data_IF_616515256251
#
_entry.id   IF_616515256251
#
_cell.length_a   1.000
_cell.length_b   1.000
_cell.length_c   1.000
_cell.angle_alpha   90.00
_cell.angle_beta   90.00
_cell.angle_gamma   90.00
#
_symmetry.space_group_name_H-M   'P 1'
#
loop_
_entity.id
_entity.type
_entity.pdbx_description
1 polymer ?
#
# COMPACT_ATOMS: atom_id res chain seq x y z
N UNK A 1 4.34 -12.61 -8.88
CA UNK A 1 4.75 -11.73 -7.97
C UNK A 1 5.65 -12.78 -6.69
N UNK A 2 6.58 -11.24 -6.92
CA UNK A 2 7.74 -11.50 -5.79
C UNK A 2 7.75 -10.93 -4.26
N UNK A 3 7.71 -11.47 -3.57
CA UNK A 3 8.24 -11.15 -2.05
C UNK A 3 9.08 -10.33 -1.79
N UNK A 4 9.95 -9.09 -1.23
CA UNK A 4 10.86 -8.82 -0.51
C UNK A 4 10.40 -8.47 0.75
N UNK A 5 11.16 -8.83 1.88
CA UNK A 5 11.46 -8.15 3.08
C UNK A 5 12.73 -7.30 2.78
N UNK A 6 12.48 -6.24 3.75
CA UNK A 6 13.14 -5.00 3.70
C UNK A 6 15.05 -5.48 3.68
N UNK A 7 15.38 -6.06 4.51
CA UNK A 7 16.57 -7.01 4.57
C UNK A 7 16.92 -7.21 2.94
N UNK A 8 16.12 -8.00 2.13
CA UNK A 8 16.76 -8.62 1.15
C UNK A 8 16.79 -7.63 -0.08
N UNK A 9 17.84 -8.39 -0.38
CA UNK A 9 18.61 -7.30 -1.85
C UNK A 9 17.19 -7.67 -3.27
N UNK A 10 16.68 -7.04 -3.44
CA UNK A 10 16.24 -7.09 -4.81
C UNK A 10 16.85 -7.68 -5.88
N UNK A 11 16.57 -8.61 -6.25
CA UNK A 11 16.64 -9.64 -7.69
C UNK A 11 16.92 -9.30 -8.65
N UNK A 12 18.00 -8.20 -9.03
CA UNK A 12 18.33 -7.68 -10.48
C UNK A 12 17.59 -5.93 -10.78
N UNK A 13 18.33 -5.26 -11.59
CA UNK A 13 18.52 -3.88 -11.84
C UNK A 13 17.56 -3.11 -12.37
N UNK A 14 16.49 -3.95 -12.94
CA UNK A 14 15.75 -3.42 -13.83
C UNK A 14 14.69 -2.44 -13.10
N UNK A 15 14.77 -1.04 -14.44
CA UNK A 15 14.42 0.07 -13.59
C UNK A 15 12.73 -0.12 -13.41
N UNK A 16 12.09 0.41 -12.31
CA UNK A 16 10.54 0.55 -12.16
C UNK A 16 9.87 1.73 -11.89
N UNK A 17 8.36 1.00 -12.13
CA UNK A 17 7.53 2.29 -11.66
C UNK A 17 6.95 2.02 -10.59
N UNK A 18 6.89 2.73 -9.19
CA UNK A 18 6.81 2.33 -8.21
C UNK A 18 5.80 3.09 -7.52
N UNK A 19 4.97 2.45 -6.65
CA UNK A 19 3.80 2.94 -4.90
C UNK A 19 4.22 2.57 -4.15
N UNK A 20 4.01 3.05 -2.92
CA UNK A 20 3.85 3.18 -1.58
C UNK A 20 2.37 3.66 -1.44
N UNK A 21 2.27 3.00 -0.20
CA UNK A 21 1.26 2.50 0.55
C UNK A 21 0.65 1.61 1.69
N UNK A 22 -0.47 1.78 2.00
CA UNK A 22 -0.93 0.53 3.45
C UNK A 22 -1.30 -0.54 2.68
N UNK A 23 -2.05 -0.21 1.92
CA UNK A 23 -3.12 -0.94 1.04
C UNK A 23 -4.01 -2.13 1.74
N UNK A 24 -4.05 -1.57 3.02
CA UNK A 24 -4.78 -2.55 3.95
C UNK A 24 -6.60 -2.29 3.14
N UNK A 25 -6.89 -4.09 2.37
CA UNK A 25 -8.28 -4.42 2.35
C UNK A 25 -8.30 -4.14 0.67
N UNK A 26 -6.85 -3.82 -0.19
CA UNK A 26 -7.12 -3.47 -1.47
C UNK A 26 -8.62 -2.91 -2.17
N UNK A 27 -8.80 -1.86 -1.38
CA UNK A 27 -10.46 -1.13 -1.87
C UNK A 27 -10.18 -0.51 -3.42
N UNK A 28 -11.26 -0.44 -4.17
CA UNK A 28 -11.09 -0.11 -5.67
C UNK A 28 -9.95 1.23 -6.24
N UNK A 29 -9.69 1.96 -4.80
CA UNK A 29 -8.81 3.10 -4.66
C UNK A 29 -7.74 2.10 -5.04
N UNK A 30 -7.29 1.33 -4.32
CA UNK A 30 -5.63 0.73 -4.22
C UNK A 30 -5.56 -0.14 -5.69
N UNK A 31 -7.04 -0.52 -6.23
CA UNK A 31 -6.75 -1.17 -7.50
C UNK A 31 -6.53 -0.27 -8.62
N UNK A 32 -7.47 0.96 -8.41
CA UNK A 32 -6.97 1.96 -8.99
C UNK A 32 -5.23 2.79 -9.61
N UNK A 33 -5.00 2.52 -8.41
CA UNK A 33 -3.75 2.88 -8.22
C UNK A 33 -2.62 1.94 -8.21
N UNK A 34 -2.81 0.54 -8.05
CA UNK A 34 -1.51 -0.61 -8.38
C UNK A 34 -1.93 -0.95 -10.10
N UNK A 35 -3.35 -0.56 -10.26
CA UNK A 35 -3.83 -0.52 -11.81
C UNK A 35 -2.99 0.67 -12.70
N UNK A 36 -3.07 1.44 -12.20
CA UNK A 36 -2.02 2.37 -13.09
C UNK A 36 -0.32 1.75 -13.09
N UNK A 37 0.14 1.42 -11.94
CA UNK A 37 1.54 1.12 -11.73
C UNK A 37 2.32 0.08 -12.98
N UNK A 38 0.97 -1.06 -12.92
CA UNK A 38 0.97 -2.09 -13.80
C UNK A 38 1.05 -1.56 -14.65
N UNK A 39 -0.04 -0.89 -15.56
CA UNK A 39 0.07 -0.79 -17.12
C UNK A 39 1.08 0.84 -17.51
N UNK A 40 1.54 1.70 -16.68
CA UNK A 40 2.64 2.13 -16.69
C UNK A 40 4.10 1.08 -17.06
N UNK A 41 4.37 0.05 -16.28
CA UNK A 41 5.00 -0.40 -16.24
C UNK A 41 5.42 -1.27 -17.51
N UNK A 42 4.50 -1.92 -17.81
CA UNK A 42 4.04 -2.63 -18.96
C UNK A 42 4.13 -2.14 -20.62
N UNK A 43 3.56 -0.93 -20.53
CA UNK A 43 4.02 0.20 -21.36
C UNK A 43 5.33 0.37 -21.81
N UNK A 44 6.28 0.33 -20.66
CA UNK A 44 7.20 1.20 -21.15
C UNK A 44 8.55 0.00 -20.65
N UNK A 45 8.14 -1.33 -20.96
CA UNK A 45 9.21 -2.33 -20.29
C UNK A 45 9.54 -2.76 -19.09
N UNK A 46 9.39 -2.03 -18.04
CA UNK A 46 9.50 -2.00 -16.87
C UNK A 46 8.91 -2.60 -15.67
N UNK A 47 9.22 -3.19 -14.79
CA UNK A 47 8.99 -3.54 -13.76
C UNK A 47 7.63 -2.83 -12.74
N UNK A 48 6.93 -3.64 -12.15
CA UNK A 48 5.54 -2.91 -11.09
C UNK A 48 6.51 -3.33 -10.23
N UNK A 49 6.05 -2.16 -9.29
CA UNK A 49 6.70 -2.38 -7.67
C UNK A 49 5.47 -1.89 -6.46
N UNK A 50 5.42 -2.78 -6.08
CA UNK A 50 4.28 -2.09 -4.89
C UNK A 50 5.21 -1.82 -3.28
N UNK A 51 4.99 -0.52 -3.02
CA UNK A 51 6.08 -0.59 -1.00
C UNK A 51 5.09 -0.69 -0.34
N UNK A 52 5.08 -1.65 0.76
CA UNK A 52 4.19 -1.61 1.92
C UNK A 52 4.82 -1.69 3.38
N UNK A 53 3.54 -1.59 3.99
CA UNK A 53 4.31 -2.00 5.58
C UNK A 53 3.51 -3.15 6.74
N UNK A 54 4.68 -3.56 7.38
CA UNK A 54 3.97 -4.85 8.22
C UNK A 54 4.95 -4.40 9.94
N UNK A 55 4.69 -4.08 11.02
CA UNK A 55 2.96 -4.43 11.18
C UNK A 55 2.83 -2.72 10.42
N UNK A 56 0.97 -2.75 10.37
CA UNK A 56 0.55 -1.62 10.18
C UNK A 56 1.40 0.17 10.88
N UNK A 57 1.54 0.81 9.98
CA UNK A 57 1.93 2.29 10.64
C UNK A 57 0.87 2.16 11.64
N UNK A 58 -0.63 2.51 11.85
CA UNK A 58 -1.51 2.94 13.03
C UNK A 58 -1.35 2.27 14.22
N UNK A 59 -1.16 0.63 13.91
CA UNK A 59 -0.76 -0.22 15.50
C UNK A 59 0.50 0.05 16.12
N UNK A 60 1.62 0.88 15.69
CA UNK A 60 2.77 1.21 16.01
C UNK A 60 2.40 3.04 17.05
N UNK A 61 2.04 3.39 16.01
CA UNK A 61 2.15 4.85 16.12
C UNK A 61 0.54 5.02 16.93
N UNK A 62 -0.09 3.95 17.63
CA UNK A 62 -1.44 4.16 18.44
C UNK A 62 -1.31 2.59 18.95
N UNK A 63 -0.40 2.45 19.74
CA UNK A 63 -0.33 0.84 20.36
C UNK A 63 -2.11 0.85 21.58
N UNK A 64 -2.51 1.72 21.99
CA UNK A 64 -3.39 1.62 22.68
C UNK A 64 -5.00 1.74 21.73
N UNK A 65 -5.05 2.36 20.54
CA UNK A 65 -6.24 1.76 19.78
C UNK A 65 -5.76 1.11 18.40
N UNK A 66 -5.68 -0.17 18.47
CA UNK A 66 -5.56 -0.91 17.15
C UNK A 66 -6.41 -0.70 16.77
N UNK A 67 -5.54 -0.64 14.81
CA UNK A 67 -6.30 -0.61 13.97
C UNK A 67 -6.85 -2.00 13.33
N UNK A 68 -8.75 -2.19 13.25
CA UNK A 68 -9.17 -3.26 12.79
C UNK A 68 -8.46 -3.27 11.19
N UNK A 69 -7.03 -4.15 11.20
CA UNK A 69 -7.76 -4.82 9.90
C UNK A 69 -8.62 -4.95 8.89
N UNK A 70 -8.27 -4.56 7.59
CA UNK A 70 -9.75 -4.54 6.43
C UNK A 70 -9.11 -6.21 6.49
N UNK A 71 -8.17 -6.55 6.25
CA UNK A 71 -7.50 -8.28 5.61
C UNK A 71 -6.73 -8.55 6.78
N UNK A 72 -6.43 -10.23 6.31
CA UNK A 72 -5.29 -10.61 7.15
C UNK A 72 -3.83 -10.43 6.10
N UNK A 73 -2.55 -10.81 6.86
CA UNK A 73 -1.60 -10.40 5.93
C UNK A 73 -1.31 -11.48 5.08
N UNK A 74 -1.87 -13.14 4.91
CA UNK A 74 -2.16 -13.50 4.25
C UNK A 74 -3.13 -13.40 2.96
N UNK A 75 -4.43 -12.96 3.36
CA UNK A 75 -5.16 -12.36 2.26
C UNK A 75 -4.56 -10.99 1.44
N UNK A 76 -4.46 -10.02 2.40
CA UNK A 76 -3.42 -8.81 1.43
C UNK A 76 -2.41 -9.67 0.28
N UNK A 77 -1.74 -10.48 0.25
CA UNK A 77 -0.18 -10.81 -0.27
C UNK A 77 -1.25 -11.95 -1.08
N UNK A 78 -2.49 -12.41 -1.53
CA UNK A 78 -2.91 -12.92 -2.38
C UNK A 78 -3.52 -11.65 -3.42
N UNK A 79 -4.08 -10.86 -2.68
CA UNK A 79 -4.69 -9.62 -3.52
C UNK A 79 -3.59 -8.63 -4.11
N UNK A 80 -2.48 -8.79 -3.60
CA UNK A 80 -1.32 -8.53 -4.35
C UNK A 80 -0.81 -8.80 -5.27
N UNK A 81 -1.30 -10.28 -5.20
CA UNK A 81 -0.78 -11.33 -6.58
C UNK A 81 -1.88 -11.00 -7.83
N UNK A 82 -3.45 -11.01 -7.14
CA UNK A 82 -4.64 -10.97 -8.49
C UNK A 82 -4.04 -9.17 -8.77
N UNK A 83 -3.60 -8.31 -8.30
CA UNK A 83 -3.19 -7.20 -8.79
C UNK A 83 -2.53 -7.12 -10.26
N UNK A 84 -1.90 -8.23 -10.59
CA UNK A 84 -0.61 -8.16 -11.44
C UNK A 84 0.52 -7.57 -10.91
N UNK A 85 0.71 -6.52 -9.86
CA UNK A 85 2.03 -6.07 -9.29
C UNK A 85 3.17 -7.38 -9.60
N UNK A 86 4.51 -7.23 -9.82
CA UNK A 86 5.39 -7.87 -10.08
C UNK A 86 6.40 -8.01 -8.75
N UNK A 87 6.59 -6.98 -8.31
CA UNK A 87 7.32 -6.85 -7.02
C UNK A 87 6.23 -6.59 -5.76
N UNK A 88 6.15 -6.97 -4.43
CA UNK A 88 5.98 -6.27 -3.42
C UNK A 88 7.43 -6.54 -1.89
N UNK A 89 7.49 -5.14 -2.00
CA UNK A 89 8.61 -4.81 -0.99
C UNK A 89 8.04 -4.37 0.43
N UNK A 90 7.56 -5.35 1.46
CA UNK A 90 7.53 -5.18 2.68
C UNK A 90 8.60 -4.29 3.72
N UNK A 91 8.05 -3.40 4.30
CA UNK A 91 8.85 -2.23 5.10
C UNK A 91 8.49 -2.64 6.46
N UNK A 92 9.83 -3.24 7.75
CA UNK A 92 9.14 -3.47 8.98
C UNK A 92 8.87 -2.06 9.43
N UNK A 93 7.59 -1.65 9.84
CA UNK A 93 7.64 -0.77 10.23
C UNK A 93 7.34 -0.56 11.93
N UNK A 94 8.55 -0.16 12.07
CA UNK A 94 9.13 0.52 13.59
C UNK A 94 8.84 2.04 13.86
N UNK A 95 8.78 2.13 15.90
CA UNK A 95 8.83 3.34 16.28
C UNK A 95 10.19 3.88 15.57
N UNK A 96 11.85 3.62 15.16
CA UNK A 96 12.72 4.40 14.74
C UNK A 96 12.39 4.71 13.11
N UNK A 97 11.64 3.51 12.69
CA UNK A 97 11.16 4.30 11.24
C UNK A 97 9.97 5.40 11.23
N UNK A 98 9.35 5.13 12.21
CA UNK A 98 8.28 6.59 12.45
C UNK A 98 9.05 7.71 12.85
N UNK A 99 10.03 7.74 13.23
CA UNK A 99 10.91 8.97 13.71
C UNK A 99 11.87 9.57 12.95
N UNK A 100 11.71 8.82 11.76
CA UNK A 100 12.33 9.10 10.13
C UNK A 100 12.26 10.11 9.64
N UNK A 101 12.86 11.31 9.26
CA UNK A 101 12.67 12.42 8.19
C UNK A 101 11.64 12.08 6.98
N UNK A 102 11.25 12.81 5.85
CA UNK A 102 10.92 12.59 5.18
C UNK A 102 12.22 12.35 3.77
N UNK A 103 13.15 13.27 3.95
CA UNK A 103 14.35 12.97 2.50
C UNK A 103 14.95 11.84 3.22
N UNK A 104 15.40 11.48 4.19
CA UNK A 104 16.30 10.19 4.79
C UNK A 104 15.26 8.83 4.68
N UNK A 105 13.45 8.64 4.91
CA UNK A 105 12.74 7.67 4.48
C UNK A 105 12.88 7.57 2.79
N UNK A 106 12.86 8.98 1.91
CA UNK A 106 12.75 9.13 0.48
C UNK A 106 13.95 8.29 0.08
N UNK A 107 15.20 8.69 0.71
CA UNK A 107 16.41 8.24 0.14
C UNK A 107 17.04 6.97 0.70
N UNK A 108 16.86 6.57 1.65
CA UNK A 108 16.67 4.86 2.37
C UNK A 108 15.93 4.34 1.49
N UNK A 109 14.65 4.04 1.56
CA UNK A 109 13.52 3.16 1.19
C UNK A 109 13.15 3.56 -0.36
N UNK A 110 13.16 4.45 -0.77
CA UNK A 110 13.22 4.49 -2.62
C UNK A 110 14.17 4.40 -3.32
N UNK A 111 15.42 5.78 -3.31
CA UNK A 111 16.04 5.94 -4.29
C UNK A 111 17.42 5.32 -3.97
N UNK A 112 17.96 4.24 -2.98
CA UNK A 112 18.71 3.12 -2.89
C UNK A 112 18.16 2.13 -3.27
N UNK A 113 16.43 1.69 -2.83
CA UNK A 113 16.15 0.54 -3.24
C UNK A 113 16.08 0.11 -5.23
N UNK A 114 15.19 1.39 -5.08
CA UNK A 114 14.93 0.89 -6.96
C UNK A 114 15.71 1.51 -7.80
N UNK A 115 15.79 1.23 -9.23
CA UNK A 115 15.96 2.16 -10.23
C UNK A 115 14.83 2.97 -10.36
N UNK A 116 14.52 4.09 -9.60
CA UNK A 116 12.93 4.20 -9.91
C UNK A 116 12.99 5.10 -11.34
N UNK A 117 11.87 4.94 -11.93
CA UNK A 117 11.54 5.83 -13.01
C UNK A 117 10.54 6.47 -13.00
N UNK A 118 9.87 5.86 -12.18
CA UNK A 118 8.17 6.63 -12.08
C UNK A 118 7.81 6.36 -10.39
N UNK A 119 7.27 7.18 -9.68
CA UNK A 119 6.89 6.90 -8.74
C UNK A 119 5.17 7.23 -9.13
N UNK A 120 4.02 6.97 -8.55
CA UNK A 120 2.78 6.73 -8.72
C UNK A 120 2.01 6.61 -7.25
N UNK A 121 1.44 7.56 -6.82
CA UNK A 121 0.98 7.85 -5.01
C UNK A 121 -0.62 8.05 -5.57
N UNK A 122 -1.35 7.71 -4.40
CA UNK A 122 -2.37 8.20 -4.16
C UNK A 122 -2.49 9.98 -3.54
N UNK A 123 -3.74 10.72 -3.90
CA UNK A 123 -3.65 11.75 -3.55
C UNK A 123 -3.58 12.15 -2.32
N UNK A 124 -3.60 11.19 -1.47
CA UNK A 124 -3.82 11.59 0.18
C UNK A 124 -2.50 11.32 0.82
N UNK A 125 -1.38 10.75 0.28
CA UNK A 125 -0.38 10.30 0.15
C UNK A 125 0.50 11.18 1.07
N UNK A 126 1.18 10.95 2.66
CA UNK A 126 2.22 11.32 3.07
C UNK A 126 2.75 10.57 4.15
N UNK A 127 4.45 10.87 3.99
CA UNK A 127 5.60 10.69 4.59
C UNK A 127 6.06 10.61 5.63
N UNK A 128 7.12 9.83 6.40
CA UNK A 128 7.77 10.46 7.18
C UNK A 128 7.55 11.34 8.59
N UNK A 129 8.65 11.14 9.20
CA UNK A 129 7.84 12.21 10.78
C UNK A 129 7.03 13.17 10.90
N UNK A 130 5.82 13.17 11.47
CA UNK A 130 5.03 14.11 11.26
C UNK A 130 3.98 13.99 9.88
N UNK A 131 4.15 13.29 9.53
CA UNK A 131 3.59 13.26 7.80
C UNK A 131 4.04 14.77 7.22
N UNK A 132 5.23 14.87 7.55
CA UNK A 132 6.00 16.11 6.53
C UNK A 132 6.50 15.90 4.95
N UNK A 133 6.76 14.86 4.63
CA UNK A 133 6.43 14.25 3.37
C UNK A 133 5.07 14.53 2.40
N UNK A 134 5.42 14.82 1.60
CA UNK A 134 4.50 15.32 0.51
C UNK A 134 4.89 15.31 -0.78
N UNK A 135 3.88 15.39 -1.88
CA UNK A 135 3.85 15.58 -3.26
C UNK A 135 5.14 16.25 -3.64
N UNK A 136 5.03 17.71 -3.05
CA UNK A 136 6.42 18.86 -3.23
C UNK A 136 7.73 18.69 -2.96
N UNK A 137 7.23 17.63 -1.84
CA UNK A 137 8.89 16.86 -1.36
C UNK A 137 9.37 16.12 -2.50
N UNK A 138 8.71 15.13 -3.02
CA UNK A 138 9.03 13.99 -3.75
C UNK A 138 8.82 14.24 -5.35
N UNK A 139 8.21 15.44 -5.70
CA UNK A 139 8.37 16.13 -7.32
C UNK A 139 10.05 17.13 -7.28
N UNK A 140 10.46 17.68 -6.28
CA UNK A 140 11.98 18.24 -5.84
C UNK A 140 12.62 17.09 -5.79
N UNK A 141 12.78 15.62 -5.38
CA UNK A 141 13.24 14.51 -5.29
C UNK A 141 13.64 13.71 -7.08
N UNK A 142 12.30 14.12 -7.05
CA UNK A 142 12.17 13.09 -9.00
C UNK A 142 12.87 14.54 -9.65
N UNK A 143 13.00 15.57 -9.28
CA UNK A 143 13.58 16.71 -10.36
C UNK A 143 15.36 15.93 -9.90
N UNK A 144 15.80 16.04 -9.19
CA UNK A 144 17.14 15.61 -8.93
C UNK A 144 17.83 14.39 -8.67
N UNK A 145 17.30 13.40 -8.97
CA UNK A 145 16.97 12.14 -8.93
C UNK A 145 16.86 11.50 -10.55
N UNK A 146 16.38 12.09 -11.59
CA UNK A 146 16.01 11.69 -12.70
C UNK A 146 14.45 10.44 -12.76
N UNK A 147 13.51 10.97 -11.80
CA UNK A 147 12.38 10.08 -11.75
C UNK A 147 11.37 11.29 -12.27
N UNK A 148 10.35 10.47 -12.67
CA UNK A 148 9.15 11.03 -12.66
C UNK A 148 7.89 10.79 -11.98
N UNK A 149 6.86 11.80 -11.51
CA UNK A 149 6.13 11.71 -10.25
C UNK A 149 4.73 11.76 -11.02
N UNK A 150 3.56 10.88 -10.56
CA UNK A 150 2.21 10.76 -10.97
C UNK A 150 1.33 10.77 -9.57
N UNK A 151 0.37 11.54 -8.99
CA UNK A 151 -0.44 11.81 -8.62
C UNK A 151 -1.81 11.23 -9.18
N UNK A 152 -2.78 9.84 -8.72
CA UNK A 152 -3.63 9.17 -8.59
C UNK A 152 -4.85 9.97 -8.01
N UNK A 153 -5.75 10.70 -8.39
CA UNK A 153 -6.80 11.46 -8.15
C UNK A 153 -7.71 10.30 -7.07
N UNK A 154 -8.60 10.91 -6.25
CA UNK A 154 -9.65 9.68 -5.70
C UNK A 154 -10.48 8.79 -6.30
N UNK A 155 -10.14 7.82 -6.07
CA UNK A 155 -11.44 6.50 -6.66
C UNK A 155 -12.91 6.74 -5.77
N UNK A 156 -13.83 7.43 -6.71
CA UNK A 156 -15.16 8.06 -6.12
C UNK A 156 -16.49 6.83 -6.88
N UNK A 157 -16.86 6.37 -5.60
CA UNK A 157 -18.35 6.04 -5.96
C UNK A 157 -19.66 6.84 -5.38
N UNK A 158 -20.12 7.03 -6.62
CA UNK A 158 -21.36 8.39 -6.42
C UNK A 158 -20.66 9.50 -5.57
N UNK A 159 -20.63 10.08 -4.96
CA UNK A 159 -20.18 11.40 -4.31
C UNK A 159 -19.15 10.56 -3.45
N UNK A 160 -18.89 9.57 -2.48
CA UNK A 160 -18.61 9.43 -1.81
C UNK A 160 -16.62 8.36 -2.08
N UNK A 161 -15.78 9.08 -1.22
CA UNK A 161 -14.25 8.65 -1.84
C UNK A 161 -14.09 7.22 -1.17
N UNK A 162 -13.63 6.33 -1.65
CA UNK A 162 -13.48 5.27 -1.52
C UNK A 162 -12.13 5.32 -0.79
N UNK A 163 -11.84 4.55 0.87
CA UNK A 163 -10.78 4.73 1.72
C UNK A 163 -10.92 3.63 2.99
N UNK A 164 -10.06 3.27 3.20
CA UNK A 164 -9.91 2.23 4.26
C UNK A 164 -10.60 2.63 5.12
N UNK A 165 -10.76 4.16 5.78
CA UNK A 165 -11.27 4.24 6.71
C UNK A 165 -12.78 4.11 6.89
N UNK A 166 -13.64 4.66 5.49
CA UNK A 166 -15.29 4.32 5.08
C UNK A 166 -15.07 2.64 5.38
N UNK A 167 -14.52 2.22 5.04
CA UNK A 167 -14.77 0.40 4.78
C UNK A 167 -14.53 -0.43 6.11
N UNK A 168 -14.15 0.34 6.77
CA UNK A 168 -13.67 -0.55 8.49
C UNK A 168 -15.03 0.35 9.32
N UNK A 169 -15.71 1.98 8.89
CA UNK A 169 -16.75 2.06 9.30
C UNK A 169 -17.77 1.15 8.89
N UNK A 170 -18.07 1.03 7.58
CA UNK A 170 -19.32 -0.04 7.43
C UNK A 170 -19.44 -1.38 7.85
N UNK A 171 -17.86 -2.01 8.22
CA UNK A 171 -17.97 -3.09 8.63
C UNK A 171 -18.08 -3.43 10.28
N UNK A 172 -17.77 -2.20 10.78
CA UNK A 172 -18.44 -2.33 12.26
C UNK A 172 -19.89 -1.64 12.28
N UNK A 173 -20.54 -1.51 11.03
CA UNK A 173 -21.78 -1.35 10.98
C UNK A 173 -22.61 -2.16 10.37
N UNK A 174 -21.80 -3.37 10.14
CA UNK A 174 -22.35 -4.74 9.56
C UNK A 174 -23.16 -4.26 8.11
N UNK A 175 -22.86 -3.17 7.33
CA UNK A 175 -23.35 -3.12 6.05
C UNK A 175 -22.75 -3.56 5.24
N UNK A 176 -22.63 -4.79 4.99
CA UNK A 176 -21.22 -5.72 3.87
C UNK A 176 -21.83 -5.52 2.63
N UNK A 177 -23.02 -5.15 1.87
CA UNK A 177 -23.21 -4.84 0.78
C UNK A 177 -22.54 -3.63 0.30
N UNK A 178 -22.70 -3.01 1.04
CA UNK A 178 -21.59 -1.68 0.86
C UNK A 178 -19.94 -1.81 1.15
N UNK A 179 -19.77 -2.43 1.80
CA UNK A 179 -18.66 -2.96 1.76
C UNK A 179 -18.11 -3.71 0.40
N UNK A 180 -18.81 -4.50 -0.03
CA UNK A 180 -18.84 -5.37 -1.00
C UNK A 180 -18.29 -4.24 -2.11
N UNK A 181 -19.14 -3.40 -2.46
CA UNK A 181 -19.48 -1.93 -3.63
C UNK A 181 -18.00 -1.30 -3.37
N UNK A 182 -17.43 -1.09 -2.10
CA UNK A 182 -16.28 -0.68 -2.38
C UNK A 182 -15.11 -1.30 -2.26
N UNK A 183 -15.20 -2.54 -1.79
CA UNK A 183 -13.80 -3.41 -1.93
C UNK A 183 -14.11 -3.87 -3.93
N UNK A 184 -15.16 -3.96 -4.63
CA UNK A 184 -14.98 -4.70 -5.82
C UNK A 184 -15.28 -5.89 -5.62
N UNK A 185 -15.91 -6.62 -4.83
CA UNK A 185 -15.50 -7.87 -4.17
C UNK A 185 -16.27 -8.25 -2.94
N UNK A 186 -16.53 -9.49 -2.52
CA UNK A 186 -17.47 -9.77 -1.33
C UNK A 186 -16.18 -9.70 -0.44
N UNK A 187 -16.51 -9.28 0.91
CA UNK A 187 -15.73 -9.30 2.14
C UNK A 187 -15.53 -10.93 2.65
N UNK A 188 -13.91 -10.85 2.40
CA UNK A 188 -13.69 -12.28 2.98
C UNK A 188 -12.80 -12.57 4.36
N UNK A 189 -12.63 -13.26 5.05
CA UNK A 189 -11.46 -13.54 6.07
C UNK A 189 -11.42 -14.95 5.83
N UNK A 190 -9.70 -14.80 6.16
CA UNK A 190 -9.01 -15.55 6.28
C UNK A 190 -8.73 -16.38 7.25
N UNK A 191 -9.21 -17.68 7.81
CA UNK A 191 -8.84 -18.56 9.07
C UNK A 191 -8.43 -19.86 8.89
N UNK A 192 -8.14 -20.81 10.11
CA UNK A 192 -7.54 -21.77 10.15
C UNK A 192 -9.00 -22.68 11.15
N UNK A 193 -9.92 -23.07 10.59
CA UNK A 193 -11.00 -23.87 11.57
C UNK A 193 -10.19 -24.59 12.02
N UNK A 194 -10.83 -24.39 13.19
CA UNK A 194 -10.37 -25.29 14.80
C UNK A 194 -11.79 -25.87 15.41
N UNK A 195 -11.23 -27.21 15.56
CA UNK A 195 -12.30 -27.77 16.48
C UNK A 195 -13.14 -27.42 17.75
N UNK A 196 -14.09 -26.90 17.81
CA UNK A 196 -14.61 -26.56 18.89
C UNK A 196 -14.85 -27.41 19.96
N UNK A 197 -15.50 -26.47 21.13
CA UNK A 197 -16.04 -27.55 22.39
C UNK A 197 -17.05 -28.52 21.93
N UNK A 198 -17.50 -28.53 20.95
CA UNK A 198 -18.53 -29.62 20.72
C UNK A 198 -20.45 -29.56 21.58
N UNK A 199 -20.23 -27.72 21.77
CA UNK A 199 -21.89 -28.04 22.52
C UNK A 199 -22.78 -27.47 21.47
N UNK A 200 -23.06 -27.96 21.41
CA UNK A 200 -24.13 -28.15 19.91
C UNK A 200 -25.68 -29.38 20.24
#
# INVERSE_FOLDING_TARGET
>A
MQVYRFREKRSGDRPCVVTIGNFDGMHLGHQALTGAVVNEAKDRDLSSALVTFHPHPQEILHPRRPVQRICTPQLQNRLFDDSGIDEVHVIPFTPELAELDADAFASRYLLQRFKLEKLIIGYDFRFGKNRTGDFILLERLGQENGFSLEEVAPFRIKSQIVSSSLIRQLIREMRFSEVEEYLGRPYSLLGTVQKGEQRG
#
